data_IF_896283001020
#
_entry.id   IF_896283001020
#
_cell.length_a   1.000
_cell.length_b   1.000
_cell.length_c   1.000
_cell.angle_alpha   90.00
_cell.angle_beta   90.00
_cell.angle_gamma   90.00
#
_symmetry.space_group_name_H-M   'P 1'
#
loop_
_entity.id
_entity.type
_entity.pdbx_description
1 polymer ?
#
# COMPACT_ATOMS: atom_id res chain seq x y z
N UNK A 1 4.20 19.04 -14.19
CA UNK A 1 3.50 19.70 -14.14
C UNK A 1 3.08 20.54 -12.78
N UNK A 2 3.83 21.63 -12.04
CA UNK A 2 3.88 21.59 -10.27
C UNK A 2 3.94 22.94 -10.32
N UNK A 3 3.81 24.35 -11.27
CA UNK A 3 4.06 25.16 -10.78
C UNK A 3 3.05 26.63 -10.42
N UNK A 4 1.53 25.59 -10.70
CA UNK A 4 0.73 26.82 -10.08
C UNK A 4 -0.37 26.42 -8.78
N UNK A 5 0.34 25.36 -8.01
CA UNK A 5 -0.54 24.64 -6.65
C UNK A 5 -0.28 26.09 -5.31
N UNK A 6 0.47 26.74 -5.43
CA UNK A 6 0.55 27.30 -4.32
C UNK A 6 -0.20 28.36 -4.44
N UNK A 7 -1.12 28.96 -5.09
CA UNK A 7 -1.69 30.46 -5.19
C UNK A 7 -3.02 29.83 -5.23
N UNK A 8 -3.56 28.96 -5.05
CA UNK A 8 -5.30 28.49 -5.52
C UNK A 8 -5.81 28.84 -4.11
N UNK A 9 -6.82 29.77 -3.58
CA UNK A 9 -7.88 29.56 -2.97
C UNK A 9 -8.49 28.57 -2.80
N UNK A 10 -9.30 28.19 -1.64
CA UNK A 10 -9.99 27.03 -1.19
C UNK A 10 -11.52 27.40 -1.86
N UNK A 11 -12.04 27.07 -3.28
CA UNK A 11 -12.88 27.53 -3.83
C UNK A 11 -14.03 26.27 -3.48
N UNK A 12 -14.78 26.28 -3.67
CA UNK A 12 -16.13 25.37 -3.60
C UNK A 12 -16.20 24.35 -5.11
N UNK A 13 -15.58 25.06 -6.11
CA UNK A 13 -15.68 24.76 -7.52
C UNK A 13 -14.20 23.26 -6.78
N UNK A 14 -13.03 23.85 -6.61
CA UNK A 14 -11.87 23.43 -6.69
C UNK A 14 -11.84 21.89 -5.68
N UNK A 15 -12.69 21.99 -4.93
CA UNK A 15 -12.99 20.88 -3.87
C UNK A 15 -13.85 19.76 -4.78
N UNK A 16 -15.12 20.52 -4.93
CA UNK A 16 -15.78 19.27 -5.65
C UNK A 16 -15.14 19.21 -7.16
N UNK A 17 -14.26 19.63 -7.93
CA UNK A 17 -13.70 18.92 -8.67
C UNK A 17 -12.22 17.76 -8.43
N UNK A 18 -11.50 17.98 -7.47
CA UNK A 18 -10.54 17.23 -6.99
C UNK A 18 -11.61 16.43 -6.60
N UNK A 19 -12.80 16.27 -5.41
CA UNK A 19 -13.39 15.39 -5.09
C UNK A 19 -14.16 14.29 -6.46
N UNK A 20 -14.37 14.91 -7.68
CA UNK A 20 -15.18 14.16 -8.56
C UNK A 20 -14.47 13.43 -9.72
N UNK A 21 -13.35 14.63 -9.70
CA UNK A 21 -12.42 13.36 -10.85
C UNK A 21 -10.98 12.81 -9.95
N UNK A 22 -10.58 13.37 -9.18
CA UNK A 22 -9.25 12.70 -8.56
C UNK A 22 -9.30 11.44 -7.79
N UNK A 23 -10.03 12.11 -6.08
CA UNK A 23 -10.87 10.94 -5.37
C UNK A 23 -11.39 9.61 -5.75
N UNK A 24 -12.55 10.43 -6.53
CA UNK A 24 -13.49 9.46 -6.38
C UNK A 24 -13.13 8.17 -7.89
N UNK A 25 -12.30 9.09 -9.03
CA UNK A 25 -11.53 7.82 -9.90
C UNK A 25 -10.63 6.77 -9.28
N UNK A 26 -9.84 7.76 -8.45
CA UNK A 26 -8.49 6.33 -8.15
C UNK A 26 -9.61 5.70 -6.68
N UNK A 27 -10.07 6.10 -6.14
CA UNK A 27 -10.73 4.91 -4.96
C UNK A 27 -11.15 3.87 -5.78
N UNK A 28 -12.31 3.98 -6.96
CA UNK A 28 -12.95 3.19 -7.52
C UNK A 28 -12.17 2.22 -8.49
N UNK A 29 -10.90 2.35 -8.96
CA UNK A 29 -10.02 1.47 -9.87
C UNK A 29 -8.80 1.06 -9.55
N UNK A 30 -8.59 1.03 -7.97
CA UNK A 30 -6.84 0.43 -7.49
C UNK A 30 -6.52 -1.01 -8.25
N UNK A 31 -5.49 -0.57 -9.29
CA UNK A 31 -4.99 -1.71 -9.93
C UNK A 31 -3.89 -2.85 -8.99
N UNK A 32 -3.81 -3.76 -7.71
CA UNK A 32 -3.22 -4.10 -7.43
C UNK A 32 -1.95 -5.16 -7.70
N UNK A 33 -0.47 -4.99 -6.90
CA UNK A 33 0.24 -5.80 -7.82
C UNK A 33 -0.36 -7.26 -7.19
N UNK A 34 0.27 -8.05 -7.97
CA UNK A 34 -0.03 -9.99 -7.28
C UNK A 34 1.51 -9.95 -6.75
N UNK A 35 1.51 -9.86 -5.62
CA UNK A 35 2.46 -10.05 -4.63
C UNK A 35 1.92 -10.38 -3.23
N UNK A 36 2.72 -12.32 -3.43
CA UNK A 36 2.19 -12.90 -2.53
C UNK A 36 3.87 -13.86 -1.99
N UNK A 37 4.13 -13.54 -0.78
CA UNK A 37 5.79 -14.40 -0.51
C UNK A 37 5.31 -15.32 0.70
N UNK A 38 4.13 -15.18 1.43
CA UNK A 38 3.76 -16.98 2.09
C UNK A 38 2.33 -16.93 2.27
N UNK A 39 1.74 -17.57 3.30
CA UNK A 39 0.54 -18.00 3.58
C UNK A 39 -0.56 -17.04 3.27
N UNK A 40 -0.51 -15.62 3.13
CA UNK A 40 -1.27 -14.77 3.25
C UNK A 40 -1.55 -14.25 1.77
N UNK A 41 -0.76 -15.27 0.61
CA UNK A 41 -1.22 -15.01 -0.88
C UNK A 41 -1.92 -16.37 -0.93
N UNK A 42 -2.37 -16.95 -0.38
CA UNK A 42 -3.51 -17.98 -1.21
C UNK A 42 -4.72 -17.14 -0.65
N UNK A 43 -4.67 -16.46 0.71
CA UNK A 43 -6.56 -15.40 0.93
C UNK A 43 -6.28 -14.54 0.53
N UNK A 44 -5.19 -14.03 -0.21
CA UNK A 44 -5.36 -12.47 -1.24
C UNK A 44 -5.93 -13.18 -2.46
N UNK A 45 -5.44 -14.48 -2.72
CA UNK A 45 -6.42 -15.78 -4.24
C UNK A 45 -7.62 -15.24 -3.94
N UNK A 46 -7.70 -16.30 -2.90
CA UNK A 46 -9.52 -16.03 -2.46
C UNK A 46 -9.99 -15.24 -2.37
N UNK A 47 -9.54 -14.00 -2.11
CA UNK A 47 -10.70 -12.60 -2.33
C UNK A 47 -10.38 -12.05 -3.52
N UNK A 48 -9.72 -12.25 -4.71
CA UNK A 48 -9.96 -12.40 -5.99
C UNK A 48 -10.91 -12.98 -6.55
N UNK A 49 -11.14 -14.58 -5.71
CA UNK A 49 -12.41 -15.32 -6.30
C UNK A 49 -13.96 -15.16 -6.16
N UNK A 50 -14.56 -15.88 -6.82
CA UNK A 50 -16.04 -15.58 -7.09
C UNK A 50 -17.26 -15.52 -5.69
N UNK A 51 -16.74 -16.16 -4.59
CA UNK A 51 -17.31 -15.73 -3.27
C UNK A 51 -16.48 -14.13 -2.91
N UNK A 52 -15.77 -13.87 -2.96
CA UNK A 52 -15.49 -12.19 -2.26
C UNK A 52 -15.54 -10.91 -2.97
N UNK A 53 -15.07 -11.61 -4.84
CA UNK A 53 -14.71 -10.62 -5.83
C UNK A 53 -14.55 -8.92 -5.46
N UNK A 54 -12.85 -9.51 -5.26
CA UNK A 54 -12.25 -7.87 -5.33
C UNK A 54 -13.00 -6.92 -6.33
N UNK A 55 -12.67 -7.57 -7.66
CA UNK A 55 -13.20 -7.25 -9.11
C UNK A 55 -14.90 -5.96 -8.76
N UNK A 56 -14.98 -6.07 -7.85
CA UNK A 56 -16.71 -5.48 -7.64
C UNK A 56 -16.26 -4.12 -7.02
N UNK A 57 -15.31 -3.98 -6.65
CA UNK A 57 -14.48 -2.47 -6.18
C UNK A 57 -13.60 -1.81 -6.55
N UNK A 58 -13.45 -2.34 -8.49
CA UNK A 58 -12.61 -2.09 -9.25
C UNK A 58 -11.36 -2.62 -8.66
N UNK A 59 -10.98 -3.31 -8.13
CA UNK A 59 -9.84 -3.81 -7.80
C UNK A 59 -9.03 -5.10 -8.84
N UNK A 60 -8.07 -5.01 -9.76
CA UNK A 60 -7.97 -5.98 -10.85
C UNK A 60 -6.68 -6.39 -10.63
N UNK A 61 -5.88 -7.63 -10.05
CA UNK A 61 -4.92 -8.02 -10.08
C UNK A 61 -3.95 -7.47 -11.71
N UNK A 62 -2.59 -6.99 -11.20
CA UNK A 62 -1.79 -6.47 -12.35
C UNK A 62 -0.49 -7.14 -12.09
N UNK A 63 0.09 -8.01 -12.96
CA UNK A 63 1.75 -9.08 -12.56
C UNK A 63 2.99 -7.71 -12.86
N UNK A 64 2.23 -6.75 -13.58
CA UNK A 64 3.44 -5.90 -12.96
C UNK A 64 3.29 -4.51 -12.60
N UNK A 65 4.52 -4.05 -11.69
CA UNK A 65 4.48 -3.16 -11.14
C UNK A 65 4.49 -1.50 -11.83
N UNK A 66 4.77 -1.40 -12.92
CA UNK A 66 4.71 -0.43 -13.82
C UNK A 66 3.07 0.06 -14.37
N UNK A 67 2.14 -1.34 -14.02
CA UNK A 67 1.08 -1.11 -14.14
C UNK A 67 -0.04 -0.82 -12.71
N UNK A 68 0.35 -1.38 -11.68
CA UNK A 68 -0.04 -1.34 -10.42
C UNK A 68 0.03 -0.36 -9.66
N UNK A 69 -1.08 0.44 -8.94
CA UNK A 69 -0.77 1.59 -8.07
C UNK A 69 -1.15 1.32 -6.70
N UNK A 70 -1.55 0.16 -6.36
CA UNK A 70 -1.20 -0.72 -5.27
C UNK A 70 -0.91 -2.20 -5.28
N UNK A 71 -0.11 -1.86 -3.56
CA UNK A 71 1.11 -2.78 -3.23
C UNK A 71 0.27 -3.52 -2.14
N UNK A 72 0.00 -4.51 -2.22
CA UNK A 72 -0.31 -5.01 -0.82
C UNK A 72 0.69 -6.60 -0.46
N UNK A 73 1.08 -6.64 0.58
CA UNK A 73 2.50 -7.14 0.69
C UNK A 73 1.94 -8.69 1.26
N UNK A 74 1.31 -9.81 0.95
CA UNK A 74 0.91 -10.73 1.53
C UNK A 74 2.08 -11.79 1.98
N UNK A 75 1.95 -11.67 3.24
CA UNK A 75 3.14 -12.37 4.16
C UNK A 75 4.09 -12.04 4.56
N UNK A 76 5.04 -13.09 5.03
CA UNK A 76 6.54 -13.01 5.59
C UNK A 76 7.18 -12.50 4.61
N UNK A 77 7.73 -11.26 5.03
CA UNK A 77 9.72 -10.37 4.31
C UNK A 77 10.61 -11.27 5.08
N UNK A 78 11.49 -12.02 3.76
CA UNK A 78 13.07 -11.96 4.46
C UNK A 78 13.75 -11.21 4.06
N UNK A 79 15.08 -10.91 4.84
CA UNK A 79 16.31 -9.83 4.12
C UNK A 79 16.20 -9.78 3.30
N UNK A 80 16.39 -11.52 2.45
CA UNK A 80 16.69 -11.60 0.86
C UNK A 80 15.43 -10.80 0.03
N UNK A 81 14.38 -10.67 0.77
CA UNK A 81 13.36 -10.31 -0.07
C UNK A 81 13.24 -8.69 -0.23
N UNK A 82 13.55 -8.29 1.12
CA UNK A 82 13.51 -6.50 1.55
C UNK A 82 13.70 -6.07 0.27
N UNK A 83 15.13 -5.97 -0.36
CA UNK A 83 15.61 -4.92 -1.43
C UNK A 83 14.60 -5.50 -2.81
N UNK A 84 14.18 -6.74 -3.26
CA UNK A 84 13.21 -6.56 -4.17
C UNK A 84 11.90 -6.05 -4.20
N UNK A 85 11.38 -6.25 -3.05
CA UNK A 85 10.31 -5.37 -2.57
C UNK A 85 10.08 -3.79 -2.69
N UNK A 86 11.34 -3.31 -2.37
CA UNK A 86 12.04 -1.70 -2.35
C UNK A 86 12.04 -1.18 -3.64
N UNK A 87 12.80 -2.41 -4.68
CA UNK A 87 12.73 -1.91 -6.11
C UNK A 87 11.44 -2.61 -7.23
N UNK A 88 10.22 -3.36 -6.52
CA UNK A 88 9.07 -3.40 -6.98
C UNK A 88 8.48 -1.85 -6.63
N UNK A 89 8.77 -1.29 -5.28
CA UNK A 89 8.09 -0.49 -5.19
C UNK A 89 8.48 1.27 -5.59
N UNK A 90 9.77 1.34 -5.74
CA UNK A 90 10.47 2.20 -6.79
C UNK A 90 10.09 2.28 -8.20
N UNK A 91 9.63 0.87 -8.27
CA UNK A 91 9.29 0.77 -10.34
C UNK A 91 7.64 1.20 -10.60
N UNK A 92 7.00 1.42 -9.01
CA UNK A 92 5.33 1.78 -9.62
C UNK A 92 5.51 3.20 -9.58
N UNK A 93 4.82 3.61 -10.53
CA UNK A 93 4.12 4.83 -11.03
C UNK A 93 3.84 5.97 -9.43
N UNK A 94 3.78 7.41 -9.44
CA UNK A 94 3.16 7.93 -8.46
C UNK A 94 1.60 8.48 -8.69
N UNK A 95 0.44 7.76 -8.32
CA UNK A 95 0.04 7.89 -6.54
C UNK A 95 0.12 6.70 -6.22
N UNK A 96 1.02 5.73 -5.42
CA UNK A 96 1.22 4.38 -5.39
C UNK A 96 0.72 4.34 -3.38
N UNK A 97 0.07 3.10 -2.95
CA UNK A 97 -0.42 2.85 -1.93
C UNK A 97 0.15 1.25 -1.14
N UNK A 98 0.13 1.12 0.02
CA UNK A 98 1.05 -0.12 0.53
C UNK A 98 0.03 -0.15 1.18
N UNK A 99 -0.90 -1.40 1.45
CA UNK A 99 -1.31 -2.78 2.67
C UNK A 99 -0.33 -3.26 3.32
N UNK A 100 0.17 -3.90 4.04
CA UNK A 100 0.53 -4.98 4.67
C UNK A 100 -0.51 -5.78 5.45
N UNK A 101 -0.49 -6.94 4.60
CA UNK A 101 -1.47 -8.18 5.22
C UNK A 101 -0.90 -9.25 5.67
N UNK A 102 -1.32 -9.31 7.08
CA UNK A 102 -0.60 -10.07 8.34
C UNK A 102 -0.11 -9.92 9.49
N UNK A 103 -0.17 -10.67 10.00
CA UNK A 103 1.36 -10.45 11.29
C UNK A 103 2.42 -10.64 10.90
N UNK A 104 2.96 -11.06 10.08
CA UNK A 104 4.26 -11.25 9.61
C UNK A 104 4.60 -9.82 8.90
N UNK A 105 3.76 -9.62 7.85
CA UNK A 105 4.24 -8.27 7.24
C UNK A 105 3.76 -7.10 8.40
N UNK A 106 3.41 -7.00 9.61
CA UNK A 106 3.06 -6.16 10.18
C UNK A 106 4.19 -5.67 11.48
N UNK A 107 4.99 -7.00 11.64
CA UNK A 107 5.60 -7.04 12.82
C UNK A 107 6.63 -7.92 12.79
N UNK A 108 6.37 -8.66 11.83
CA UNK A 108 7.42 -10.16 11.68
C UNK A 108 6.21 -11.73 12.32
N UNK A 109 5.32 -11.07 13.21
CA UNK A 109 3.74 -12.15 13.76
C UNK A 109 4.93 -13.32 14.02
N UNK A 110 4.71 -14.53 13.89
CA UNK A 110 5.64 -16.17 14.40
C UNK A 110 6.40 -16.01 14.18
N UNK A 111 7.38 -14.93 13.54
CA UNK A 111 9.20 -15.10 13.09
C UNK A 111 9.47 -14.15 13.89
N UNK A 112 9.18 -13.26 14.82
CA UNK A 112 10.12 -12.40 14.96
C UNK A 112 11.00 -12.06 15.68
N UNK A 113 11.73 -13.56 15.93
CA UNK A 113 12.65 -14.16 16.40
C UNK A 113 13.60 -14.82 15.44
N UNK A 114 13.14 -14.94 14.32
CA UNK A 114 13.67 -15.28 13.58
C UNK A 114 14.75 -14.64 12.72
N UNK A 115 16.13 -14.69 12.33
CA UNK A 115 17.06 -14.09 11.71
C UNK A 115 17.65 -13.73 10.59
N UNK A 116 16.11 -14.88 9.71
CA UNK A 116 16.38 -14.43 7.99
C UNK A 116 14.65 -13.32 7.89
N UNK A 117 13.74 -12.98 8.78
CA UNK A 117 12.75 -12.26 8.83
C UNK A 117 12.77 -11.11 9.33
N UNK A 118 12.45 -10.11 8.15
CA UNK A 118 12.23 -8.64 8.74
C UNK A 118 11.00 -8.68 9.66
N UNK A 119 10.73 -7.87 10.97
CA UNK A 119 10.05 -7.75 11.65
C UNK A 119 9.13 -6.07 11.50
N UNK A 120 8.86 -6.26 9.96
CA UNK A 120 7.88 -5.21 10.04
C UNK A 120 8.34 -5.03 8.45
N UNK A 121 7.48 -4.67 7.24
CA UNK A 121 7.72 -4.50 6.04
C UNK A 121 7.35 -2.59 6.19
N UNK A 122 7.42 -2.02 6.94
CA UNK A 122 7.47 -0.39 7.19
C UNK A 122 8.92 0.14 7.54
N UNK A 123 9.89 -0.89 7.54
CA UNK A 123 11.55 -0.55 8.01
C UNK A 123 12.01 -0.36 6.21
N UNK A 124 11.11 -0.45 5.33
CA UNK A 124 11.83 -0.67 3.87
C UNK A 124 10.83 0.30 3.40
N UNK A 125 9.45 0.64 3.11
CA UNK A 125 8.12 0.75 2.90
C UNK A 125 6.92 1.53 3.36
N UNK A 126 6.97 2.71 2.78
CA UNK A 126 5.85 3.47 3.76
C UNK A 126 4.42 2.71 3.63
N UNK A 127 3.95 1.65 4.42
CA UNK A 127 2.70 1.43 4.79
C UNK A 127 1.28 2.22 4.76
N UNK A 128 0.58 2.10 4.55
CA UNK A 128 -0.71 3.37 4.33
C UNK A 128 -1.73 2.77 5.18
N UNK A 129 -2.08 0.78 5.13
CA UNK A 129 -2.91 0.33 5.97
C UNK A 129 -2.78 -1.12 6.53
N UNK A 130 -2.67 -1.35 7.42
CA UNK A 130 -2.16 -2.59 7.89
C UNK A 130 -3.52 -3.84 8.40
N UNK A 131 -3.47 -4.61 8.06
CA UNK A 131 -4.77 -5.99 8.04
C UNK A 131 -4.41 -6.82 8.67
N UNK A 132 -4.65 -7.21 10.51
CA UNK A 132 -4.21 -8.09 11.21
C UNK A 132 -4.52 -9.39 10.88
N UNK A 133 -4.08 -10.27 10.92
CA UNK A 133 -4.84 -11.97 10.60
C UNK A 133 -3.23 -12.95 10.59
N UNK A 134 -3.81 -13.72 10.30
CA UNK A 134 -2.79 -15.01 10.18
C UNK A 134 -3.36 -16.22 10.02
N UNK A 135 -3.44 -16.26 8.31
CA UNK A 135 -3.58 -15.23 7.79
C UNK A 135 -5.62 -14.77 7.95
N UNK A 136 -5.10 -13.55 7.64
CA UNK A 136 -6.70 -12.43 7.78
C UNK A 136 -7.47 -13.29 7.14
N UNK A 137 -8.54 -13.15 7.34
CA UNK A 137 -9.78 -14.15 6.84
C UNK A 137 -10.42 -12.72 5.57
N UNK A 138 -10.54 -13.15 5.09
CA UNK A 138 -10.58 -12.59 2.93
C UNK A 138 -11.80 -11.45 3.18
N UNK A 139 -12.86 -11.28 3.72
CA UNK A 139 -13.23 -10.19 4.31
C UNK A 139 -12.73 -8.84 5.67
N UNK A 140 -11.57 -9.35 6.17
CA UNK A 140 -11.21 -8.25 6.76
C UNK A 140 -10.04 -7.57 6.05
N UNK A 141 -9.52 -8.74 5.14
CA UNK A 141 -8.96 -8.04 3.78
C UNK A 141 -9.84 -6.90 2.95
N UNK A 142 -10.66 -7.16 2.84
CA UNK A 142 -11.72 -6.10 2.38
C UNK A 142 -12.20 -4.93 2.91
N UNK A 143 -12.06 -5.65 4.17
CA UNK A 143 -12.22 -4.56 4.77
C UNK A 143 -11.15 -3.30 4.98
N UNK A 144 -9.91 -3.55 4.95
CA UNK A 144 -8.66 -2.98 4.88
C UNK A 144 -8.77 -2.21 3.56
N UNK A 145 -9.08 -2.88 2.43
CA UNK A 145 -9.06 -2.31 1.05
C UNK A 145 -10.29 -1.04 1.26
N UNK A 146 -11.63 -1.33 1.81
CA UNK A 146 -12.31 0.04 2.05
C UNK A 146 -11.74 1.21 3.24
N UNK A 147 -10.88 0.42 4.03
CA UNK A 147 -10.10 1.66 4.65
C UNK A 147 -9.07 2.71 3.92
N UNK A 148 -8.86 1.86 2.78
CA UNK A 148 -7.59 2.42 1.98
C UNK A 148 -8.47 3.08 0.91
N UNK A 149 -9.50 2.97 0.97
CA UNK A 149 -10.77 3.70 0.01
C UNK A 149 -10.85 5.04 0.86
N UNK A 150 -11.39 4.78 2.16
CA UNK A 150 -11.79 5.82 2.80
C UNK A 150 -10.54 6.94 3.31
N UNK A 151 -9.30 6.36 3.19
CA UNK A 151 -8.11 7.38 2.80
C UNK A 151 -8.32 8.28 2.19
N UNK A 152 -7.80 7.53 0.89
CA UNK A 152 -7.83 8.52 -0.50
C UNK A 152 -8.97 9.24 -0.82
N UNK A 153 -10.22 9.04 -0.28
CA UNK A 153 -11.68 9.79 -0.06
C UNK A 153 -10.85 11.10 0.65
N UNK A 154 -10.27 11.16 2.06
CA UNK A 154 -10.01 11.75 3.07
C UNK A 154 -8.67 13.07 2.63
N UNK A 155 -8.21 12.43 1.19
CA UNK A 155 -6.95 13.54 1.06
C UNK A 155 -6.79 14.36 -0.09
N UNK A 156 -6.90 15.68 -0.13
CA UNK A 156 -7.01 16.31 -1.11
C UNK A 156 -6.12 16.81 -1.82
N UNK A 157 -5.96 16.04 -3.37
CA UNK A 157 -4.67 16.23 -3.83
C UNK A 157 -3.81 17.19 -4.54
N UNK A 158 -5.28 18.45 -5.25
CA UNK A 158 -4.97 19.05 -5.38
C UNK A 158 -4.31 20.62 -4.67
N UNK A 159 -4.08 20.09 -3.14
CA UNK A 159 -3.10 20.81 -2.03
C UNK A 159 -2.33 19.89 -1.49
N UNK A 160 -1.58 19.31 -2.39
CA UNK A 160 -0.47 18.30 -2.14
C UNK A 160 0.42 19.03 -0.95
N UNK A 161 0.58 18.66 0.05
CA UNK A 161 1.96 18.68 1.40
C UNK A 161 2.83 17.47 1.21
N UNK A 162 3.62 17.99 0.46
CA UNK A 162 5.08 16.55 0.20
C UNK A 162 5.57 15.43 1.37
N UNK A 163 4.74 14.04 0.93
CA UNK A 163 4.73 12.88 1.25
C UNK A 163 6.07 12.61 1.16
N UNK A 164 6.92 12.90 -0.14
CA UNK A 164 7.84 12.69 -0.80
C UNK A 164 9.31 12.39 0.24
N UNK A 165 9.47 13.14 1.08
CA UNK A 165 10.31 14.25 1.81
C UNK A 165 10.57 13.63 2.85
N UNK A 166 9.64 12.47 3.53
CA UNK A 166 9.56 11.74 4.96
C UNK A 166 10.02 10.26 4.76
N UNK A 167 9.74 9.52 3.54
CA UNK A 167 10.62 7.68 3.90
C UNK A 167 11.94 7.96 3.44
N UNK A 168 12.52 8.70 2.02
CA UNK A 168 13.92 8.84 2.11
C UNK A 168 14.79 9.45 3.72
N UNK A 169 14.26 10.44 4.26
CA UNK A 169 15.10 10.43 5.88
C UNK A 169 14.72 9.29 6.68
N UNK A 170 13.51 9.04 6.61
CA UNK A 170 13.26 7.55 7.81
C UNK A 170 14.07 6.49 7.84
N UNK A 171 14.31 5.99 6.11
CA UNK A 171 15.42 4.87 5.85
C UNK A 171 16.77 4.92 6.15
N UNK A 172 17.23 6.42 5.82
CA UNK A 172 18.40 6.34 6.40
C UNK A 172 18.99 6.63 7.86
N UNK A 173 17.76 6.38 9.00
CA UNK A 173 18.13 6.36 9.89
C UNK A 173 17.70 4.69 10.21
N UNK A 174 16.91 3.97 10.13
CA UNK A 174 16.11 2.93 10.16
C UNK A 174 17.56 1.48 9.58
N UNK A 175 18.55 1.64 8.69
CA UNK A 175 19.30 1.15 8.33
C UNK A 175 20.31 0.94 8.88
N UNK A 176 20.69 2.48 9.64
CA UNK A 176 22.11 2.44 10.74
C UNK A 176 21.35 1.60 11.93
N UNK A 177 20.14 1.60 12.09
CA UNK A 177 19.53 0.62 13.83
C UNK A 177 19.68 -0.70 13.57
N UNK A 178 19.30 -1.15 11.88
CA UNK A 178 19.50 -2.89 11.94
C UNK A 178 20.58 -3.43 11.76
N UNK A 179 21.89 -2.77 11.49
CA UNK A 179 23.14 -3.24 12.53
C UNK A 179 23.76 -3.16 13.55
N UNK A 180 23.35 -3.15 14.74
CA UNK A 180 23.32 -2.83 15.97
C UNK A 180 22.32 -3.56 16.65
#
# INVERSE_FOLDING_TARGET
>A
MGLLEHRLPENVFFTKLDRLTMRWGLRNSLWYLLFGTACCAIELMQTGMSRYDLDRFGMIPRATPRQSDLMIVAGTVTYKMALRIRRLYEQMPEPKYVIAMGSCANCGGAFVHSYSVLNGVDKIIPVDVYVPGCPPRPEALIEGCMKLMDKINSEPRLVRKKRSAISSQRLKGSLLKADS
#
